data_IF_242531980018
#
_entry.id   IF_242531980018
#
_cell.length_a   1.000
_cell.length_b   1.000
_cell.length_c   1.000
_cell.angle_alpha   90.00
_cell.angle_beta   90.00
_cell.angle_gamma   90.00
#
_symmetry.space_group_name_H-M   'P 1'
#
loop_
_entity.id
_entity.type
_entity.pdbx_description
1 polymer ?
#
# COMPACT_ATOMS: atom_id res chain seq x y z
N UNK A 1 40.67 0.86 67.76
CA UNK A 1 39.91 -0.24 67.44
C UNK A 1 38.30 0.93 67.11
N UNK A 2 38.59 0.76 65.75
CA UNK A 2 37.27 1.75 65.02
C UNK A 2 36.41 0.61 64.65
N UNK A 3 35.55 1.08 64.20
CA UNK A 3 33.71 0.74 63.85
C UNK A 3 33.73 1.30 62.63
N UNK A 4 34.00 1.66 61.49
CA UNK A 4 33.75 2.42 59.97
C UNK A 4 32.55 1.69 59.98
N UNK A 5 31.55 2.90 59.87
CA UNK A 5 29.70 2.71 59.83
C UNK A 5 30.35 3.16 58.40
N UNK A 6 29.85 2.63 57.36
CA UNK A 6 29.81 2.55 55.68
C UNK A 6 28.79 3.81 55.03
N UNK A 7 28.99 4.78 54.03
CA UNK A 7 27.81 5.57 53.71
C UNK A 7 26.36 4.70 53.03
N UNK A 8 25.30 5.39 53.65
CA UNK A 8 24.51 5.02 52.68
C UNK A 8 24.44 5.60 51.32
N UNK A 9 24.53 4.10 50.70
CA UNK A 9 24.43 4.07 48.58
C UNK A 9 22.94 4.32 48.40
N UNK A 10 22.63 5.27 48.44
CA UNK A 10 20.92 5.87 47.93
C UNK A 10 21.13 6.47 47.12
N UNK A 11 21.56 5.89 45.97
CA UNK A 11 22.04 6.38 44.19
C UNK A 11 21.89 5.18 43.45
N UNK A 12 21.07 4.55 42.91
CA UNK A 12 20.74 3.70 41.95
C UNK A 12 19.75 3.68 40.85
N UNK A 13 20.21 4.97 40.17
CA UNK A 13 19.84 5.11 38.96
C UNK A 13 18.22 4.72 38.49
N UNK A 14 17.46 6.66 38.48
CA UNK A 14 16.22 6.43 37.37
C UNK A 14 16.55 6.31 36.36
N UNK A 15 17.33 4.68 35.69
CA UNK A 15 17.85 4.21 34.17
C UNK A 15 16.23 3.71 33.62
N UNK A 16 14.68 3.94 34.03
CA UNK A 16 13.38 3.90 33.66
C UNK A 16 12.80 4.54 32.96
N UNK A 17 12.98 5.88 32.91
CA UNK A 17 12.62 6.75 32.25
C UNK A 17 12.25 6.80 30.34
N UNK A 18 13.24 5.91 29.47
CA UNK A 18 13.09 6.05 28.20
C UNK A 18 11.87 4.99 27.76
N UNK A 19 11.04 4.58 28.45
CA UNK A 19 9.99 3.48 27.88
C UNK A 19 8.46 4.20 27.85
N UNK A 20 8.38 5.63 27.30
CA UNK A 20 7.28 6.47 27.32
C UNK A 20 6.69 6.83 26.25
N UNK A 21 7.80 6.66 25.31
CA UNK A 21 7.03 7.04 23.67
C UNK A 21 6.20 5.95 22.51
N UNK A 22 5.03 6.85 22.71
CA UNK A 22 3.60 6.16 22.48
C UNK A 22 4.34 4.76 21.16
N UNK A 23 4.08 3.30 21.66
CA UNK A 23 4.32 2.63 20.14
C UNK A 23 2.93 2.93 19.13
N UNK A 24 2.28 3.08 19.62
CA UNK A 24 0.98 3.69 19.03
C UNK A 24 1.25 4.91 17.86
N UNK A 25 1.85 5.99 18.26
CA UNK A 25 2.24 6.54 17.66
C UNK A 25 3.23 5.96 16.36
N UNK A 26 4.44 5.55 16.61
CA UNK A 26 5.12 4.84 15.62
C UNK A 26 4.79 3.48 14.81
N UNK A 27 3.82 2.87 15.16
CA UNK A 27 2.63 2.12 14.89
C UNK A 27 1.95 2.91 13.42
N UNK A 28 1.10 3.83 14.20
CA UNK A 28 0.35 4.64 13.18
C UNK A 28 1.30 5.39 12.13
N UNK A 29 2.11 6.01 12.36
CA UNK A 29 3.56 6.16 11.29
C UNK A 29 4.35 5.70 10.69
N UNK A 30 4.41 4.57 10.60
CA UNK A 30 4.74 3.25 9.54
C UNK A 30 3.49 3.15 8.79
N UNK A 31 1.96 3.07 9.56
CA UNK A 31 0.72 3.06 8.76
C UNK A 31 0.58 3.89 7.68
N UNK A 32 1.17 4.68 7.97
CA UNK A 32 0.60 6.18 6.85
C UNK A 32 1.50 6.09 6.14
N UNK A 33 3.21 5.13 6.02
CA UNK A 33 4.40 5.15 5.40
C UNK A 33 3.62 4.03 4.45
N UNK A 34 3.25 3.02 4.97
CA UNK A 34 2.99 1.63 4.31
C UNK A 34 1.88 1.66 3.73
N UNK A 35 0.60 2.54 4.28
CA UNK A 35 -0.30 3.09 2.98
C UNK A 35 -0.68 3.99 1.88
N UNK A 36 0.94 4.40 2.01
CA UNK A 36 1.11 5.26 0.79
C UNK A 36 2.30 5.22 0.17
N UNK A 37 3.32 4.77 0.64
CA UNK A 37 4.32 4.03 -0.03
C UNK A 37 4.00 2.70 -0.98
N UNK A 38 3.46 1.76 -0.13
CA UNK A 38 3.65 0.48 -0.66
C UNK A 38 2.53 0.03 -1.53
N UNK A 39 1.19 -0.02 -0.82
CA UNK A 39 -0.12 -0.03 -1.38
C UNK A 39 -0.47 -1.98 -1.41
N UNK A 40 0.84 -2.58 -1.06
CA UNK A 40 0.38 -4.18 -1.04
C UNK A 40 -0.65 -4.32 -0.50
N UNK A 41 -1.31 -4.16 0.96
CA UNK A 41 -1.93 -4.94 1.89
C UNK A 41 -1.19 -5.65 2.83
N UNK A 42 -0.08 -5.39 2.64
CA UNK A 42 0.66 -6.25 4.42
C UNK A 42 0.25 -5.45 5.19
N UNK A 43 0.05 -4.35 5.33
CA UNK A 43 -0.33 -3.63 6.67
C UNK A 43 -1.75 -4.00 7.37
N UNK A 44 -2.83 -4.54 6.09
CA UNK A 44 -4.25 -4.98 6.25
C UNK A 44 -4.26 -6.26 6.91
N UNK A 45 -2.98 -7.40 6.12
CA UNK A 45 -2.66 -8.30 6.75
C UNK A 45 -1.38 -8.26 8.25
N UNK A 46 -0.43 -7.52 8.80
CA UNK A 46 -0.37 -7.47 9.89
C UNK A 46 -1.56 -6.74 11.01
N UNK A 47 -2.49 -6.15 10.46
CA UNK A 47 -3.69 -5.64 11.59
C UNK A 47 -4.25 -6.64 11.98
N UNK A 48 -5.12 -7.66 10.45
CA UNK A 48 -5.38 -8.99 11.01
C UNK A 48 -5.02 -9.59 12.11
N UNK A 49 -3.44 -10.23 11.72
CA UNK A 49 -2.45 -11.14 12.52
C UNK A 49 -2.60 -9.99 13.73
N UNK A 50 -2.54 -9.32 13.92
CA UNK A 50 -2.45 -8.83 15.50
C UNK A 50 -3.61 -8.41 16.38
N UNK A 51 -4.70 -8.46 15.37
CA UNK A 51 -5.85 -8.42 16.21
C UNK A 51 -6.19 -10.21 16.61
N UNK A 52 -5.75 -10.86 15.73
CA UNK A 52 -6.07 -12.51 15.56
C UNK A 52 -5.27 -13.37 16.37
N UNK A 53 -3.66 -12.70 16.86
CA UNK A 53 -3.04 -13.59 17.39
C UNK A 53 -2.63 -12.89 18.66
N UNK A 54 -3.24 -11.17 18.69
CA UNK A 54 -2.81 -10.74 20.02
C UNK A 54 -4.24 -9.99 20.93
N UNK A 55 -4.77 -9.62 20.16
CA UNK A 55 -6.23 -8.84 20.69
C UNK A 55 -7.29 -9.90 21.42
N UNK A 56 -7.47 -10.95 20.33
CA UNK A 56 -8.65 -11.65 20.60
C UNK A 56 -7.96 -12.81 21.75
N UNK A 57 -6.86 -13.20 21.81
CA UNK A 57 -6.59 -13.87 22.50
C UNK A 57 -6.87 -13.52 24.39
N UNK A 58 -6.14 -12.36 24.38
CA UNK A 58 -6.17 -11.39 25.38
C UNK A 58 -7.57 -11.09 25.74
N UNK A 59 -8.33 -11.02 24.85
CA UNK A 59 -9.72 -10.87 25.24
C UNK A 59 -10.71 -12.17 25.64
N UNK A 60 -9.52 -13.24 24.99
CA UNK A 60 -10.41 -14.77 26.06
C UNK A 60 -9.89 -14.76 27.32
N UNK A 61 -8.54 -14.60 27.41
CA UNK A 61 -7.80 -14.40 29.17
C UNK A 61 -8.69 -13.73 29.79
N UNK A 62 -8.97 -12.33 29.46
CA UNK A 62 -9.80 -11.95 30.37
C UNK A 62 -11.18 -11.91 30.60
N UNK A 63 -11.71 -12.53 29.62
CA UNK A 63 -13.29 -13.25 29.57
C UNK A 63 -13.20 -14.61 30.97
N UNK A 64 -11.68 -15.75 31.24
CA UNK A 64 -11.48 -16.42 32.02
C UNK A 64 -11.52 -15.89 33.12
N UNK A 65 -10.83 -14.58 33.49
CA UNK A 65 -10.19 -14.16 34.56
C UNK A 65 -11.35 -13.23 35.00
N UNK A 66 -12.51 -13.50 34.72
CA UNK A 66 -13.65 -12.52 35.00
C UNK A 66 -13.63 -10.79 35.19
N UNK A 67 -12.26 -10.31 34.29
CA UNK A 67 -12.45 -9.06 33.73
C UNK A 67 -12.90 -8.39 32.44
N UNK A 68 -13.23 -7.40 32.47
CA UNK A 68 -13.79 -6.73 31.00
C UNK A 68 -13.40 -6.48 29.98
N UNK A 69 -13.66 -7.08 28.79
CA UNK A 69 -13.04 -7.47 27.74
C UNK A 69 -13.27 -6.59 26.68
N UNK A 70 -14.52 -5.39 26.86
CA UNK A 70 -14.96 -4.53 26.29
C UNK A 70 -13.90 -4.03 25.51
N UNK A 71 -12.84 -3.68 26.62
CA UNK A 71 -11.82 -2.73 25.51
C UNK A 71 -10.79 -3.67 24.26
N UNK A 72 -10.56 -4.44 24.46
CA UNK A 72 -10.06 -5.63 23.54
C UNK A 72 -10.62 -5.71 22.61
N UNK A 73 -11.66 -6.20 22.66
CA UNK A 73 -12.58 -6.71 21.34
C UNK A 73 -12.88 -5.16 20.77
N UNK A 74 -13.23 -4.16 21.41
CA UNK A 74 -13.15 -2.62 20.63
C UNK A 74 -11.94 -2.32 19.51
N UNK A 75 -10.92 -2.33 20.39
CA UNK A 75 -9.55 -2.88 19.29
C UNK A 75 -9.65 -3.81 18.74
N UNK A 76 -10.07 -5.06 18.96
CA UNK A 76 -9.52 -5.89 17.68
C UNK A 76 -10.88 -5.21 16.55
N UNK A 77 -11.95 -5.27 16.56
CA UNK A 77 -12.91 -4.35 15.97
C UNK A 77 -12.65 -3.49 15.26
N UNK A 78 -12.00 -2.58 16.03
CA UNK A 78 -11.29 -1.49 15.05
C UNK A 78 -10.11 -1.65 13.92
N UNK A 79 -9.59 -2.32 14.31
CA UNK A 79 -7.92 -3.24 13.74
C UNK A 79 -9.01 -4.07 12.58
N UNK A 80 -10.05 -4.52 12.68
CA UNK A 80 -10.44 -5.55 11.71
C UNK A 80 -11.08 -4.32 10.51
N UNK A 81 -11.83 -4.11 11.18
CA UNK A 81 -11.85 -2.64 9.95
C UNK A 81 -11.69 -1.80 9.18
N UNK A 82 -10.41 -0.95 10.34
CA UNK A 82 -9.62 -1.05 9.31
C UNK A 82 -8.63 -1.31 7.95
N UNK A 83 -8.57 -3.01 8.54
CA UNK A 83 -7.89 -3.58 7.32
C UNK A 83 -9.21 -4.21 5.94
N UNK A 84 -10.56 -4.00 6.53
CA UNK A 84 -11.55 -4.19 5.62
C UNK A 84 -11.39 -2.41 4.49
N UNK A 85 -11.31 -1.89 5.09
CA UNK A 85 -11.24 -0.22 4.59
C UNK A 85 -10.10 0.06 3.65
N UNK A 86 -8.62 -0.86 3.85
CA UNK A 86 -7.42 -0.26 3.47
C UNK A 86 -8.08 -1.42 2.03
N UNK A 87 -8.49 -2.87 2.10
CA UNK A 87 -8.65 -3.74 1.12
C UNK A 87 -9.49 -3.16 0.24
N UNK A 88 -10.57 -2.32 0.33
CA UNK A 88 -11.77 -1.87 -0.50
C UNK A 88 -10.79 -0.45 -1.11
N UNK A 89 -10.23 0.00 -0.32
CA UNK A 89 -9.44 1.51 -1.25
C UNK A 89 -8.60 0.57 -2.43
N UNK A 90 -7.56 -0.43 -1.79
CA UNK A 90 -6.66 -0.97 -2.58
C UNK A 90 -7.52 -1.37 -3.98
N UNK A 91 -8.67 -2.47 -3.71
CA UNK A 91 -9.18 -2.94 -4.63
C UNK A 91 -10.10 -1.72 -5.80
N UNK A 92 -10.42 -0.62 -5.22
CA UNK A 92 -11.18 0.07 -5.73
C UNK A 92 -9.90 0.97 -7.07
N UNK A 93 -8.75 1.11 -6.36
CA UNK A 93 -7.85 2.00 -7.05
C UNK A 93 -7.38 0.48 -7.96
N UNK A 94 -7.10 -0.42 -8.06
CA UNK A 94 -7.11 -1.49 -9.08
C UNK A 94 -7.97 -1.45 -10.50
N UNK A 95 -8.92 -1.22 -9.23
CA UNK A 95 -10.22 -1.67 -10.26
C UNK A 95 -10.29 -0.28 -11.41
N UNK A 96 -10.07 1.30 -10.73
CA UNK A 96 -9.98 2.27 -12.15
C UNK A 96 -9.02 2.32 -12.35
N UNK A 97 -7.87 1.96 -12.21
CA UNK A 97 -6.70 1.91 -13.22
C UNK A 97 -6.68 1.07 -14.37
N UNK A 98 -7.37 -0.52 -14.14
CA UNK A 98 -7.96 -1.03 -15.71
C UNK A 98 -8.80 -0.62 -16.33
N UNK A 99 -9.76 0.12 -15.77
CA UNK A 99 -10.86 0.92 -16.85
C UNK A 99 -9.89 2.06 -17.20
N UNK A 100 -9.11 2.44 -16.82
CA UNK A 100 -8.16 4.48 -17.21
C UNK A 100 -7.29 3.66 -18.47
N UNK A 101 -6.73 1.82 -17.95
CA UNK A 101 -6.34 1.60 -19.21
C UNK A 101 -6.79 1.10 -20.12
N UNK A 102 -7.76 1.11 -20.23
CA UNK A 102 -8.51 0.39 -21.32
C UNK A 102 -9.21 1.63 -22.71
N UNK A 103 -9.38 2.68 -22.01
CA UNK A 103 -9.91 3.65 -22.49
C UNK A 103 -9.01 4.04 -23.00
N UNK A 104 -7.25 4.52 -22.17
CA UNK A 104 -5.95 4.74 -22.97
C UNK A 104 -5.50 3.77 -24.12
N UNK A 105 -5.95 2.35 -24.29
CA UNK A 105 -5.84 1.77 -25.52
C UNK A 105 -6.44 1.71 -26.62
N UNK A 106 -7.63 2.17 -26.13
CA UNK A 106 -8.89 2.65 -27.10
C UNK A 106 -8.31 3.52 -27.70
N UNK A 107 -7.95 4.71 -27.29
CA UNK A 107 -7.58 6.79 -27.91
C UNK A 107 -6.44 5.91 -28.32
N UNK A 108 -5.10 5.30 -27.87
CA UNK A 108 -4.37 5.06 -28.87
C UNK A 108 -4.04 3.98 -30.22
N UNK A 109 -5.30 3.28 -30.23
CA UNK A 109 -5.25 2.10 -31.21
C UNK A 109 -6.38 3.14 -32.00
N UNK A 110 -6.82 4.24 -31.71
CA UNK A 110 -8.03 5.00 -32.70
C UNK A 110 -6.81 6.39 -33.18
N UNK A 111 -5.94 6.38 -32.34
CA UNK A 111 -4.51 7.64 -33.10
C UNK A 111 -4.06 6.55 -34.00
N UNK A 112 -3.71 5.72 -33.74
CA UNK A 112 -2.85 5.03 -34.98
C UNK A 112 -3.56 4.42 -36.02
N UNK A 113 -5.02 4.44 -36.04
CA UNK A 113 -6.07 4.21 -37.18
C UNK A 113 -5.81 5.53 -38.01
N UNK A 114 -5.68 6.80 -37.54
CA UNK A 114 -6.02 8.07 -38.16
C UNK A 114 -4.36 8.60 -38.87
N UNK A 115 -3.11 8.37 -37.89
CA UNK A 115 -1.83 8.96 -37.89
C UNK A 115 -1.39 7.82 -39.06
N UNK A 116 -1.54 6.40 -38.55
CA UNK A 116 -0.59 5.54 -39.27
C UNK A 116 0.20 4.53 -38.41
N UNK A 117 0.30 5.12 -37.55
CA UNK A 117 1.56 4.82 -36.41
C UNK A 117 0.97 5.29 -34.95
N UNK A 118 1.81 4.55 -33.81
CA UNK A 118 1.61 4.89 -32.72
C UNK A 118 1.91 6.19 -31.81
N UNK A 119 1.49 6.62 -30.88
CA UNK A 119 1.86 8.22 -30.68
C UNK A 119 3.40 7.94 -29.85
N UNK A 120 4.35 8.45 -30.08
CA UNK A 120 5.53 8.47 -29.34
C UNK A 120 5.56 8.60 -27.88
N UNK A 121 4.76 9.26 -27.06
CA UNK A 121 4.25 9.50 -25.85
C UNK A 121 2.78 9.85 -25.02
N UNK A 122 2.59 9.52 -24.47
CA UNK A 122 1.05 9.81 -24.19
C UNK A 122 0.62 11.13 -24.21
N UNK A 123 1.57 12.32 -24.45
CA UNK A 123 1.79 13.42 -24.45
C UNK A 123 1.29 13.98 -25.90
N UNK A 124 1.60 13.01 -26.42
CA UNK A 124 0.73 13.53 -28.01
C UNK A 124 -1.06 13.15 -28.44
N UNK A 125 -1.55 12.36 -27.61
CA UNK A 125 -2.95 12.34 -27.36
C UNK A 125 -3.60 13.39 -26.75
N UNK A 126 -2.47 14.38 -26.22
CA UNK A 126 -3.50 16.00 -25.60
C UNK A 126 -3.43 16.87 -26.67
N UNK A 127 -3.95 17.88 -26.57
CA UNK A 127 -5.62 17.88 -26.26
C UNK A 127 -6.29 17.16 -27.21
N UNK A 128 -6.15 17.00 -28.06
CA UNK A 128 -6.94 16.38 -29.51
C UNK A 128 -7.94 15.39 -29.13
N UNK A 129 -7.36 14.24 -28.54
CA UNK A 129 -8.08 13.15 -28.35
C UNK A 129 -8.18 12.55 -26.59
N UNK A 130 -7.65 13.13 -25.52
CA UNK A 130 -7.94 13.65 -24.04
C UNK A 130 -7.60 15.07 -23.72
N UNK A 131 -8.22 15.28 -22.85
CA UNK A 131 -8.12 16.49 -22.37
C UNK A 131 -6.74 16.19 -21.43
N UNK A 132 -6.40 15.59 -20.89
CA UNK A 132 -5.13 15.37 -20.02
C UNK A 132 -4.59 13.83 -19.89
N UNK A 133 -3.42 13.57 -19.60
CA UNK A 133 -3.07 12.23 -19.61
C UNK A 133 -4.03 12.07 -18.20
N UNK A 134 -4.23 10.56 -17.91
CA UNK A 134 -5.15 10.13 -16.96
C UNK A 134 -4.27 9.67 -15.68
N UNK A 135 -4.62 9.22 -14.47
CA UNK A 135 -3.68 9.01 -13.37
C UNK A 135 -4.20 7.78 -13.54
N UNK A 136 -3.08 5.79 -13.76
CA UNK A 136 -3.84 5.42 -13.06
C UNK A 136 -4.47 5.07 -11.70
N UNK A 137 -4.01 5.77 -10.87
CA UNK A 137 -4.36 5.29 -9.55
C UNK A 137 -4.62 6.89 -8.61
N UNK A 138 -5.83 6.79 -7.41
CA UNK A 138 -5.75 8.21 -6.70
C UNK A 138 -4.64 7.75 -5.50
N UNK A 139 -3.62 6.78 -6.08
CA UNK A 139 -2.41 6.54 -4.75
C UNK A 139 -1.88 7.58 -5.29
N UNK A 140 -0.98 7.75 -3.58
CA UNK A 140 0.57 8.84 -3.74
C UNK A 140 1.63 8.74 -4.69
N UNK A 141 1.67 7.70 -4.63
CA UNK A 141 3.00 6.51 -5.33
C UNK A 141 2.29 5.73 -6.45
N UNK A 142 3.16 5.14 -7.53
CA UNK A 142 2.79 4.08 -8.41
C UNK A 142 1.40 4.30 -9.29
N UNK A 143 1.43 6.15 -9.19
CA UNK A 143 0.06 6.48 -9.91
C UNK A 143 -0.07 6.92 -11.31
N UNK A 144 0.85 6.67 -12.42
CA UNK A 144 1.43 7.10 -13.18
C UNK A 144 0.86 5.86 -14.27
N UNK A 145 0.75 6.28 -15.57
CA UNK A 145 1.12 4.84 -16.89
C UNK A 145 2.31 5.13 -17.13
N UNK A 146 3.10 3.55 -17.53
CA UNK A 146 4.05 3.65 -18.27
C UNK A 146 4.01 3.57 -19.28
N UNK A 147 4.03 3.79 -20.50
CA UNK A 147 3.93 3.96 -22.05
C UNK A 147 5.66 4.04 -22.75
N UNK A 148 5.70 2.39 -23.50
CA UNK A 148 7.04 2.38 -23.47
C UNK A 148 6.46 2.16 -25.66
N UNK A 149 7.34 3.00 -26.71
CA UNK A 149 7.12 3.08 -28.11
C UNK A 149 8.92 2.57 -28.55
N UNK A 150 9.43 1.50 -28.55
CA UNK A 150 11.08 1.22 -28.74
C UNK A 150 11.14 0.03 -29.76
N UNK A 151 11.75 0.22 -30.58
CA UNK A 151 12.15 -1.05 -31.46
C UNK A 151 10.89 -1.55 -32.12
N UNK A 152 9.86 -1.04 -32.56
CA UNK A 152 8.86 -1.80 -33.09
C UNK A 152 7.69 -2.38 -31.82
N UNK A 153 8.33 -2.11 -30.87
CA UNK A 153 7.48 -2.88 -29.65
C UNK A 153 7.02 -1.89 -28.56
N UNK A 154 5.47 -1.72 -28.91
CA UNK A 154 4.69 -0.51 -28.11
C UNK A 154 3.82 -1.17 -26.88
N UNK A 155 4.31 -0.97 -25.87
CA UNK A 155 3.41 -1.85 -24.45
C UNK A 155 2.61 -0.67 -23.44
N UNK A 156 2.07 -0.76 -23.15
CA UNK A 156 1.27 0.32 -21.60
C UNK A 156 0.72 -0.44 -19.95
N UNK A 157 1.75 -0.49 -19.62
CA UNK A 157 1.85 -0.69 -18.34
C UNK A 157 1.25 -0.24 -16.96
N UNK A 158 0.79 -0.28 -16.05
CA UNK A 158 0.79 -0.02 -14.74
C UNK A 158 0.56 -0.84 -13.38
N UNK A 159 1.30 -0.42 -12.70
CA UNK A 159 1.22 -1.29 -11.15
C UNK A 159 0.09 -1.61 -10.68
N UNK A 160 -0.20 -3.24 -10.26
CA UNK A 160 -1.36 -3.34 -9.51
C UNK A 160 -0.96 -4.03 -8.65
N UNK A 161 -0.06 -4.05 -7.80
CA UNK A 161 0.93 -4.33 -6.67
C UNK A 161 2.07 -4.10 -6.15
N UNK A 162 2.53 -2.91 -6.18
CA UNK A 162 3.94 -2.14 -6.09
C UNK A 162 4.53 -2.77 -5.29
N UNK A 163 6.01 -3.01 -5.14
CA UNK A 163 6.36 -2.96 -6.61
C UNK A 163 6.86 -3.96 -7.45
N UNK A 164 6.01 -5.30 -7.20
CA UNK A 164 5.47 -6.19 -8.11
C UNK A 164 4.64 -5.97 -8.92
N UNK A 165 3.99 -6.98 -9.31
CA UNK A 165 3.04 -7.35 -10.13
C UNK A 165 2.53 -6.03 -11.18
N UNK A 166 2.62 -5.78 -12.34
CA UNK A 166 2.39 -5.00 -13.03
C UNK A 166 1.69 -5.76 -14.47
N UNK A 167 0.77 -5.37 -14.31
CA UNK A 167 -0.42 -5.18 -15.68
C UNK A 167 0.67 -4.65 -17.18
N UNK A 168 0.54 -5.68 -17.67
CA UNK A 168 1.35 -4.47 -19.25
C UNK A 168 -0.04 -4.99 -20.44
N UNK A 169 -0.09 -4.12 -20.96
CA UNK A 169 -0.52 -4.45 -22.37
C UNK A 169 0.14 -4.18 -23.48
N UNK A 170 0.12 -5.36 -24.35
CA UNK A 170 0.78 -5.40 -25.74
C UNK A 170 0.32 -5.15 -26.46
N UNK A 171 0.43 -3.91 -27.60
CA UNK A 171 -0.25 -3.59 -28.61
C UNK A 171 -0.14 -3.96 -29.79
N UNK A 172 1.02 -5.42 -29.82
CA UNK A 172 1.03 -6.22 -31.14
C UNK A 172 0.32 -7.46 -30.54
N UNK A 173 0.20 -7.98 -29.66
CA UNK A 173 -0.55 -9.05 -29.33
C UNK A 173 -2.31 -8.84 -28.81
N UNK A 174 -2.41 -7.58 -28.57
CA UNK A 174 -3.66 -7.19 -28.41
C UNK A 174 -3.99 -7.49 -27.10
N UNK A 175 -3.21 -7.74 -26.05
CA UNK A 175 -3.45 -8.93 -24.72
C UNK A 175 -2.86 -8.38 -23.78
N UNK A 176 -3.73 -8.27 -22.63
CA UNK A 176 -3.67 -7.81 -21.43
C UNK A 176 -2.27 -9.20 -20.59
N UNK A 177 -1.25 -8.91 -20.42
CA UNK A 177 -0.15 -9.54 -20.40
C UNK A 177 0.00 -9.22 -18.50
N UNK A 178 0.06 -10.46 -17.28
CA UNK A 178 0.36 -10.85 -16.17
C UNK A 178 1.80 -10.73 -16.60
N UNK A 179 2.40 -9.66 -16.54
CA UNK A 179 4.12 -9.83 -15.76
C UNK A 179 4.82 -10.79 -14.87
N UNK A 180 5.37 -12.12 -14.93
CA UNK A 180 6.57 -12.16 -14.23
C UNK A 180 7.71 -10.83 -14.50
N UNK A 181 8.59 -10.27 -13.79
CA UNK A 181 9.41 -9.24 -13.89
C UNK A 181 10.43 -9.09 -15.02
N UNK A 182 10.56 -10.63 -15.65
CA UNK A 182 11.55 -10.43 -17.24
C UNK A 182 11.23 -9.96 -18.58
N UNK A 183 9.89 -8.97 -18.79
CA UNK A 183 9.73 -8.54 -19.43
C UNK A 183 10.16 -7.03 -19.71
N UNK A 184 10.25 -6.21 -19.20
CA UNK A 184 11.12 -4.91 -19.20
C UNK A 184 12.49 -4.84 -19.56
#
# INVERSE_FOLDING_TARGET
>A
MGSTSLPDASTRTPVRALAGAPASAALATLFVLDALVLGQGLLAAGLVLFAVLVLLPRAWLYRQAGRATRPALAAAGACLACAVAIMVTINFNNHLARSRAAELVGVIEHFRGVAGRYPRSLEELVPRYLPAVPRAKLALGFDGFLYFNRRGRVLLAFADAPPFGRQVYDFATRRWLSSPVEAL
#
